data_IF_407233374789
#
_entry.id   IF_407233374789
#
_cell.length_a   1.000
_cell.length_b   1.000
_cell.length_c   1.000
_cell.angle_alpha   90.00
_cell.angle_beta   90.00
_cell.angle_gamma   90.00
#
_symmetry.space_group_name_H-M   'P 1'
#
loop_
_entity.id
_entity.type
_entity.pdbx_description
1 polymer ?
#
# COMPACT_ATOMS: atom_id res chain seq x y z
N UNK A 1 14.57 11.58 24.96
CA UNK A 1 13.61 12.65 25.41
C UNK A 1 12.76 13.12 24.16
N UNK A 2 13.48 13.32 22.78
CA UNK A 2 12.46 13.86 21.70
C UNK A 2 11.91 12.53 21.36
N UNK A 3 12.54 11.89 21.53
CA UNK A 3 11.67 10.22 21.10
C UNK A 3 10.72 9.46 21.87
N UNK A 4 10.47 9.75 23.13
CA UNK A 4 9.51 9.85 24.22
C UNK A 4 8.45 10.47 23.99
N UNK A 5 8.56 11.94 23.86
CA UNK A 5 7.53 12.50 23.26
C UNK A 5 6.65 12.06 21.99
N UNK A 6 7.66 12.38 21.02
CA UNK A 6 7.17 11.51 19.46
C UNK A 6 6.06 10.61 19.41
N UNK A 7 6.44 9.65 20.81
CA UNK A 7 5.23 8.21 20.70
C UNK A 7 3.68 8.97 21.65
N UNK A 8 4.03 9.93 22.06
CA UNK A 8 2.66 10.53 22.94
C UNK A 8 1.90 11.63 22.42
N UNK A 9 2.51 12.29 21.05
CA UNK A 9 1.63 13.38 20.47
C UNK A 9 1.52 12.61 19.27
N UNK A 10 0.47 12.99 18.68
CA UNK A 10 -0.18 12.03 17.02
C UNK A 10 0.21 13.53 16.03
N UNK A 11 0.11 13.24 14.83
CA UNK A 11 0.28 13.72 13.96
C UNK A 11 -0.72 15.00 13.96
N UNK A 12 -1.65 15.43 14.69
CA UNK A 12 -2.43 16.45 14.61
C UNK A 12 -2.15 17.04 15.80
N UNK A 13 -0.91 17.01 16.43
CA UNK A 13 -0.88 17.53 17.65
C UNK A 13 0.59 18.58 16.92
N UNK A 14 1.38 17.71 16.25
CA UNK A 14 2.98 18.52 16.38
C UNK A 14 2.41 19.17 14.58
N UNK A 15 1.78 18.67 13.58
CA UNK A 15 1.32 19.21 12.58
C UNK A 15 -0.05 19.95 12.55
N UNK A 16 -0.66 20.76 12.98
CA UNK A 16 -1.81 20.99 13.48
C UNK A 16 -2.53 21.83 11.66
N UNK A 17 -1.52 22.46 11.18
CA UNK A 17 -1.77 23.11 9.53
C UNK A 17 -2.13 22.26 8.19
N UNK A 18 -1.31 20.67 9.12
CA UNK A 18 -0.90 19.99 7.88
C UNK A 18 -0.11 20.36 7.01
N UNK A 19 0.91 20.78 7.58
CA UNK A 19 2.10 21.41 5.93
C UNK A 19 2.55 20.02 5.97
N UNK A 20 2.78 19.37 4.15
CA UNK A 20 3.01 18.29 3.47
C UNK A 20 4.15 19.08 2.62
N UNK A 21 5.26 19.53 2.17
CA UNK A 21 6.52 19.96 1.38
C UNK A 21 6.39 18.57 0.62
N UNK A 22 6.03 17.45 0.71
CA UNK A 22 6.69 16.58 -0.01
C UNK A 22 4.85 16.28 -1.40
N UNK A 23 3.62 16.55 -0.73
CA UNK A 23 2.83 17.03 -1.32
C UNK A 23 2.85 18.20 -2.89
N UNK A 24 3.30 19.39 -2.64
CA UNK A 24 3.99 20.61 -3.08
C UNK A 24 4.90 20.26 -3.79
N UNK A 25 5.98 19.59 -3.54
CA UNK A 25 6.65 18.46 -3.96
C UNK A 25 6.35 18.34 -5.58
N UNK A 26 5.54 16.70 -5.59
CA UNK A 26 4.78 16.05 -6.35
C UNK A 26 4.02 16.28 -7.12
N UNK A 27 3.25 17.78 -6.72
CA UNK A 27 2.11 18.46 -7.42
C UNK A 27 2.73 19.35 -8.48
N UNK A 28 4.17 19.68 -8.17
CA UNK A 28 5.12 20.20 -8.90
C UNK A 28 5.67 19.45 -10.48
N UNK A 29 6.08 18.46 -9.54
CA UNK A 29 7.09 17.59 -10.98
C UNK A 29 5.94 16.67 -11.28
N UNK A 30 4.84 16.09 -10.81
CA UNK A 30 4.11 15.21 -11.35
C UNK A 30 2.66 15.82 -12.39
N UNK A 31 2.64 15.60 -13.69
CA UNK A 31 1.37 15.78 -14.66
C UNK A 31 0.28 14.86 -13.91
N UNK A 32 -0.45 14.68 -13.12
CA UNK A 32 -1.26 13.81 -13.15
C UNK A 32 -2.49 13.89 -14.19
N UNK A 33 -2.20 14.87 -14.83
CA UNK A 33 -3.82 15.28 -15.88
C UNK A 33 -2.88 14.29 -16.94
N UNK A 34 -1.59 14.00 -17.71
CA UNK A 34 -0.98 13.56 -18.38
C UNK A 34 -1.11 11.97 -18.31
N UNK A 35 -0.95 11.49 -16.81
CA UNK A 35 -1.18 10.49 -16.01
C UNK A 35 -2.50 9.82 -16.60
N UNK A 36 -3.72 10.45 -16.04
CA UNK A 36 -5.31 9.95 -16.37
C UNK A 36 -5.50 9.90 -17.80
N UNK A 37 -4.84 10.50 -18.73
CA UNK A 37 -4.93 10.32 -20.05
C UNK A 37 -4.28 9.07 -21.12
N UNK A 38 -2.97 8.51 -19.83
CA UNK A 38 -1.82 7.73 -20.77
C UNK A 38 -2.76 6.46 -20.71
N UNK A 39 -3.36 6.10 -21.73
CA UNK A 39 -4.10 4.58 -21.78
C UNK A 39 -3.16 3.58 -22.22
N UNK A 40 -2.12 3.47 -22.77
CA UNK A 40 -1.04 2.22 -23.01
C UNK A 40 -0.96 1.36 -21.17
N UNK A 41 -0.86 2.34 -20.55
CA UNK A 41 -0.26 1.68 -18.97
C UNK A 41 -1.65 2.12 -18.10
N UNK A 42 -1.69 0.97 -17.26
CA UNK A 42 -3.00 0.68 -16.32
C UNK A 42 -1.57 0.60 -15.08
N UNK A 43 -2.43 1.91 -14.30
CA UNK A 43 -1.45 1.91 -12.51
C UNK A 43 -2.15 2.39 -11.82
N UNK A 44 -2.29 1.35 -10.42
CA UNK A 44 -3.05 1.31 -9.48
C UNK A 44 -1.88 1.40 -8.17
N UNK A 45 -2.67 2.36 -7.16
CA UNK A 45 -2.42 2.63 -6.16
C UNK A 45 -3.53 2.10 -4.79
N UNK A 46 -2.46 1.74 -3.60
CA UNK A 46 -3.24 1.29 -2.67
C UNK A 46 -3.32 2.29 -1.41
N UNK A 47 -4.41 2.41 -0.81
CA UNK A 47 -4.79 2.98 0.73
C UNK A 47 -5.70 2.21 1.05
N UNK A 48 -5.40 2.85 2.55
CA UNK A 48 -6.61 1.67 3.33
C UNK A 48 -7.38 2.05 4.15
N UNK A 49 -8.20 2.44 4.09
CA UNK A 49 -9.95 3.27 4.78
C UNK A 49 -9.69 3.49 5.93
N UNK A 50 -9.33 4.58 6.85
CA UNK A 50 -9.42 4.79 8.44
C UNK A 50 -10.75 3.80 8.81
N UNK A 51 -11.87 4.28 8.10
CA UNK A 51 -13.11 3.94 8.97
C UNK A 51 -12.98 2.33 8.99
N UNK A 52 -12.82 1.57 7.63
CA UNK A 52 -13.86 0.05 7.48
C UNK A 52 -12.42 -0.49 8.04
N UNK A 53 -10.77 -0.34 7.24
CA UNK A 53 -9.95 -1.11 7.56
C UNK A 53 -9.59 -1.30 6.39
N UNK A 54 -10.35 -1.57 5.42
CA UNK A 54 -10.47 -2.16 4.00
C UNK A 54 -9.28 -1.12 3.39
N UNK A 55 -8.71 -2.39 2.39
CA UNK A 55 -8.00 -1.80 0.67
C UNK A 55 -8.86 -1.05 0.17
N UNK A 56 -8.32 0.12 -0.57
CA UNK A 56 -9.13 1.03 -1.72
C UNK A 56 -8.22 0.92 -2.47
N UNK A 57 -8.57 0.08 -4.13
CA UNK A 57 -7.64 0.29 -5.32
C UNK A 57 -7.51 1.33 -6.29
N UNK A 58 -6.77 2.71 -6.20
CA UNK A 58 -7.42 3.94 -7.24
C UNK A 58 -6.90 3.28 -8.61
N UNK A 59 -7.14 3.46 -9.48
CA UNK A 59 -6.66 3.49 -10.60
C UNK A 59 -6.60 4.37 -11.09
N UNK A 60 -5.54 4.18 -12.62
CA UNK A 60 -5.07 5.76 -12.78
C UNK A 60 -5.87 6.58 -13.03
N UNK A 61 -7.45 7.08 -13.53
CA UNK A 61 -8.10 7.15 -13.63
C UNK A 61 -8.62 8.36 -12.58
N UNK A 62 -8.58 7.73 -11.53
CA UNK A 62 -8.47 8.46 -10.03
C UNK A 62 -7.64 9.22 -9.07
N UNK A 63 -5.96 8.96 -9.96
CA UNK A 63 -4.89 9.09 -9.24
C UNK A 63 -4.39 11.18 -9.09
N UNK A 64 -4.58 11.14 -8.22
CA UNK A 64 -3.89 12.50 -7.64
C UNK A 64 -3.10 12.53 -6.83
N UNK A 65 -2.37 13.54 -6.48
CA UNK A 65 -1.39 14.00 -5.34
C UNK A 65 -1.84 13.59 -4.03
N UNK A 66 -3.16 13.50 -3.72
CA UNK A 66 -3.88 12.86 -2.50
C UNK A 66 -3.88 11.70 -2.90
N UNK A 67 -4.28 10.81 -3.63
CA UNK A 67 -4.07 9.22 -3.63
C UNK A 67 -2.53 8.70 -3.42
N UNK A 68 -1.65 9.67 -3.68
CA UNK A 68 0.05 9.14 -3.68
C UNK A 68 0.19 9.23 -2.58
N UNK A 69 -0.06 10.45 -1.62
CA UNK A 69 0.27 11.00 -0.05
C UNK A 69 -0.55 10.01 0.99
N UNK A 70 -1.97 9.66 -0.02
CA UNK A 70 -2.57 8.58 0.91
C UNK A 70 -1.62 6.97 1.26
N UNK A 71 -1.07 6.51 0.04
CA UNK A 71 -0.78 5.78 -0.42
C UNK A 71 0.83 5.61 0.52
N UNK A 72 1.06 6.65 0.91
CA UNK A 72 2.72 6.38 1.96
C UNK A 72 1.78 7.11 3.52
N UNK A 73 1.00 7.66 3.64
CA UNK A 73 0.40 7.77 5.10
C UNK A 73 0.83 7.20 6.60
N UNK A 74 1.67 6.95 6.92
CA UNK A 74 2.44 6.62 7.88
C UNK A 74 1.04 6.67 9.00
N UNK A 75 0.43 6.01 10.07
CA UNK A 75 -0.25 6.69 10.81
C UNK A 75 0.03 7.22 12.17
N UNK A 76 1.25 7.43 12.10
CA UNK A 76 2.53 7.85 13.77
C UNK A 76 3.39 8.83 13.12
N UNK A 77 3.10 9.17 11.34
CA UNK A 77 3.79 10.23 11.14
C UNK A 77 3.14 11.46 10.42
N UNK A 78 1.90 10.96 9.71
CA UNK A 78 0.95 11.54 8.77
C UNK A 78 -0.61 11.77 9.76
N UNK A 79 -1.34 12.41 8.95
CA UNK A 79 -2.62 12.79 8.88
C UNK A 79 -3.00 11.41 8.58
N UNK A 80 -4.29 11.26 8.17
CA UNK A 80 -4.64 10.40 7.61
C UNK A 80 -5.15 12.27 6.07
N UNK A 81 -5.34 11.42 5.34
CA UNK A 81 -5.40 12.18 3.74
C UNK A 81 -6.73 11.78 3.42
N UNK A 82 -7.50 12.70 3.62
CA UNK A 82 -8.95 12.90 2.93
C UNK A 82 -9.48 12.64 1.69
N UNK A 83 -9.83 11.94 1.07
CA UNK A 83 -10.26 11.79 -0.66
C UNK A 83 -11.95 11.26 -0.46
N UNK A 84 -12.59 12.15 -1.18
CA UNK A 84 -13.60 12.21 -1.60
C UNK A 84 -14.88 11.73 0.04
N UNK A 85 -14.37 12.40 0.96
CA UNK A 85 -14.51 12.33 2.23
C UNK A 85 -14.45 11.44 3.40
N UNK A 86 -13.48 10.66 3.12
CA UNK A 86 -13.15 9.01 3.54
C UNK A 86 -11.81 9.37 4.00
N UNK A 87 -11.24 9.34 5.15
CA UNK A 87 -9.90 9.56 5.93
C UNK A 87 -9.00 8.13 5.00
N UNK A 88 -7.90 8.28 4.90
CA UNK A 88 -6.85 7.41 4.36
C UNK A 88 -5.59 7.13 4.97
N UNK A 89 -5.31 5.44 5.56
CA UNK A 89 -3.42 5.43 5.51
C UNK A 89 -2.94 5.32 4.49
N UNK A 90 -1.80 4.75 4.59
CA UNK A 90 -1.12 3.80 3.74
C UNK A 90 -1.21 2.57 3.16
N UNK A 91 -1.28 2.27 1.87
CA UNK A 91 -1.59 1.10 1.69
C UNK A 91 -0.93 -0.04 1.95
N UNK A 92 -0.13 0.10 2.59
CA UNK A 92 0.88 -1.24 3.08
C UNK A 92 0.17 -1.80 3.95
N UNK A 93 -0.74 -1.33 4.83
CA UNK A 93 -1.47 -1.92 6.11
C UNK A 93 -2.50 -3.18 5.08
N UNK A 94 -2.95 -2.88 3.84
CA UNK A 94 -4.12 -3.73 3.50
C UNK A 94 -3.31 -4.33 2.11
N UNK A 95 -2.65 -3.96 1.56
CA UNK A 95 -1.77 -4.35 0.17
C UNK A 95 -0.47 -3.93 -0.05
N UNK A 96 0.35 -4.65 0.09
CA UNK A 96 1.62 -3.89 0.07
C UNK A 96 2.57 -5.14 -1.01
N UNK A 97 2.46 -5.16 -2.36
CA UNK A 97 1.63 -5.01 -2.90
C UNK A 97 0.38 -5.51 -3.20
N UNK A 98 -0.62 -4.75 -3.31
CA UNK A 98 -1.73 -5.49 -4.00
C UNK A 98 -1.96 -6.32 -5.53
N UNK A 99 -1.99 -7.89 -5.20
CA UNK A 99 -1.85 -8.40 -7.05
C UNK A 99 -2.89 -8.73 -7.22
N UNK A 100 -4.16 -9.34 -6.82
CA UNK A 100 -4.97 -9.65 -7.23
C UNK A 100 -5.86 -8.51 -8.32
N UNK A 101 -5.62 -7.18 -8.10
CA UNK A 101 -5.98 -6.14 -8.89
C UNK A 101 -5.74 -6.06 -10.42
N UNK A 102 -4.09 -6.16 -10.42
CA UNK A 102 -3.48 -6.78 -11.21
C UNK A 102 -3.74 -7.94 -12.40
N UNK A 103 -3.64 -8.80 -11.55
CA UNK A 103 -4.29 -10.35 -12.05
C UNK A 103 -5.46 -9.93 -12.74
N UNK A 104 -7.07 -9.89 -12.30
CA UNK A 104 -7.39 -9.35 -12.53
C UNK A 104 -7.88 -8.50 -13.65
N UNK A 105 -6.67 -7.58 -14.48
CA UNK A 105 -6.79 -6.93 -15.82
C UNK A 105 -5.87 -7.92 -16.73
N UNK A 106 -6.66 -7.85 -17.67
CA UNK A 106 -6.57 -8.82 -19.04
C UNK A 106 -4.95 -8.20 -19.25
N UNK A 107 -3.84 -8.57 -19.55
CA UNK A 107 -2.86 -8.49 -20.25
C UNK A 107 -1.41 -9.26 -19.92
N UNK A 108 -0.90 -9.03 -18.53
CA UNK A 108 0.35 -9.73 -18.23
C UNK A 108 0.30 -11.18 -18.02
N UNK A 109 1.18 -12.07 -18.72
CA UNK A 109 1.26 -13.18 -18.18
C UNK A 109 2.50 -13.35 -17.17
N UNK A 110 3.32 -12.47 -16.91
CA UNK A 110 4.35 -12.08 -15.99
C UNK A 110 4.20 -10.90 -15.45
N UNK A 111 4.28 -11.20 -13.31
CA UNK A 111 4.45 -10.20 -12.66
C UNK A 111 5.84 -10.23 -12.16
N UNK A 112 6.30 -8.88 -12.33
CA UNK A 112 7.61 -8.66 -11.58
C UNK A 112 7.44 -8.42 -10.30
N UNK A 113 7.93 -8.75 -9.12
CA UNK A 113 7.85 -7.67 -7.97
C UNK A 113 8.62 -7.12 -7.43
N UNK A 114 9.12 -6.15 -7.41
CA UNK A 114 10.03 -5.05 -6.41
C UNK A 114 9.95 -4.95 -5.31
N UNK A 115 10.52 -5.33 -4.55
CA UNK A 115 10.44 -5.64 -3.07
C UNK A 115 11.62 -4.60 -2.61
N UNK A 116 11.29 -4.07 -1.64
CA UNK A 116 12.35 -2.92 -0.93
C UNK A 116 12.74 -3.16 0.45
N UNK A 117 11.93 -3.76 1.28
CA UNK A 117 11.76 -4.02 2.48
C UNK A 117 11.90 -5.73 2.63
N UNK A 118 13.18 -6.44 3.18
CA UNK A 118 13.56 -7.38 3.46
C UNK A 118 12.11 -7.97 4.22
N UNK A 119 11.56 -9.27 4.03
CA UNK A 119 10.53 -10.21 4.18
C UNK A 119 11.19 -10.91 5.56
N UNK A 120 12.73 -11.65 5.17
CA UNK A 120 13.38 -12.14 6.57
C UNK A 120 14.00 -11.30 7.08
N UNK A 121 14.58 -11.56 8.69
CA UNK A 121 15.46 -11.33 9.54
C UNK A 121 15.81 -12.02 10.37
N UNK A 122 16.88 -12.23 10.67
CA UNK A 122 18.20 -13.42 11.13
C UNK A 122 17.93 -13.02 12.26
N UNK A 123 17.81 -11.90 12.79
CA UNK A 123 18.04 -10.96 14.62
C UNK A 123 16.46 -11.04 15.02
N UNK A 124 16.42 -11.74 16.24
CA UNK A 124 15.23 -11.05 16.80
C UNK A 124 15.64 -9.84 17.46
N UNK A 125 14.44 -8.54 17.33
CA UNK A 125 14.62 -7.54 17.89
C UNK A 125 14.48 -7.28 19.54
N UNK A 126 15.57 -6.77 20.08
CA UNK A 126 15.19 -6.49 21.78
C UNK A 126 15.13 -4.92 22.23
N UNK A 127 15.30 -4.22 20.91
CA UNK A 127 14.84 -2.65 21.36
C UNK A 127 13.66 -2.39 21.74
N UNK A 128 12.60 -1.54 22.04
CA UNK A 128 11.21 -0.72 21.73
C UNK A 128 11.20 -0.95 20.49
N UNK A 129 12.30 0.14 20.00
CA UNK A 129 12.34 0.58 18.54
C UNK A 129 12.52 -0.41 17.69
N UNK A 130 12.95 -1.89 17.34
CA UNK A 130 13.17 -2.48 16.58
C UNK A 130 12.22 -3.74 16.76
N UNK A 131 11.52 -3.90 18.24
CA UNK A 131 10.30 -4.58 17.95
C UNK A 131 9.17 -3.97 17.33
N UNK A 132 8.91 -2.69 17.49
CA UNK A 132 8.14 -1.66 16.59
C UNK A 132 8.19 -1.38 15.20
N UNK A 133 9.69 -1.73 14.46
CA UNK A 133 9.93 -1.76 13.27
C UNK A 133 9.68 -2.86 12.86
N UNK A 134 10.05 -4.06 13.68
CA UNK A 134 9.69 -5.50 13.36
C UNK A 134 7.85 -5.86 13.00
N UNK A 135 7.15 -5.59 14.24
CA UNK A 135 5.85 -5.71 13.95
C UNK A 135 4.84 -4.84 12.84
N UNK A 136 5.78 -3.79 12.36
CA UNK A 136 5.10 -2.97 11.17
C UNK A 136 5.51 -3.38 9.84
N UNK A 137 7.13 -4.44 9.77
CA UNK A 137 7.18 -5.01 8.81
C UNK A 137 6.89 -6.37 8.41
N UNK A 138 6.17 -7.23 9.73
CA UNK A 138 5.38 -8.24 9.59
C UNK A 138 3.85 -7.55 9.18
N UNK A 139 2.90 -6.56 9.45
CA UNK A 139 2.02 -6.44 9.50
C UNK A 139 2.07 -5.96 7.48
N UNK A 140 2.90 -5.15 7.22
CA UNK A 140 3.10 -4.47 5.81
C UNK A 140 3.55 -6.06 4.69
N UNK A 141 4.05 -6.97 5.09
CA UNK A 141 4.28 -8.11 4.66
C UNK A 141 2.94 -9.27 4.45
N UNK A 142 2.19 -9.04 5.25
CA UNK A 142 1.18 -10.05 5.72
C UNK A 142 0.30 -10.17 4.81
N UNK A 143 -0.33 -9.04 3.91
CA UNK A 143 -1.65 -9.31 3.14
C UNK A 143 -0.37 -9.63 1.69
N UNK A 144 0.77 -9.50 1.56
CA UNK A 144 1.35 -10.24 -0.12
C UNK A 144 1.56 -11.86 0.54
N UNK A 145 2.01 -11.90 1.65
CA UNK A 145 2.31 -13.26 1.92
C UNK A 145 0.46 -14.00 1.45
N UNK A 146 -0.33 -13.24 1.88
CA UNK A 146 -2.07 -13.75 1.96
C UNK A 146 -2.19 -14.16 0.51
N UNK A 147 -2.21 -12.99 -0.31
CA UNK A 147 -2.52 -12.81 -1.69
C UNK A 147 -1.61 -14.38 -2.26
N UNK A 148 0.00 -14.33 -2.20
CA UNK A 148 0.24 -15.33 -2.67
C UNK A 148 -0.17 -16.68 -2.22
N UNK A 149 -0.37 -16.89 -1.38
CA UNK A 149 -1.74 -18.22 -0.79
C UNK A 149 -2.77 -18.44 -1.45
N UNK A 150 -3.00 -17.55 -1.45
CA UNK A 150 -4.82 -17.54 -2.45
C UNK A 150 -4.36 -18.13 -3.58
N UNK A 151 -3.34 -17.30 -4.36
CA UNK A 151 -2.99 -17.52 -6.04
C UNK A 151 -3.01 -19.51 -6.35
N UNK A 152 -1.98 -19.89 -5.16
CA UNK A 152 -1.54 -20.99 -4.93
C UNK A 152 -2.56 -22.12 -4.63
N UNK A 153 -3.44 -21.46 -4.00
CA UNK A 153 -4.46 -22.50 -3.50
C UNK A 153 -5.30 -22.60 -4.69
N UNK A 154 -6.14 -21.14 -5.19
CA UNK A 154 -6.71 -21.44 -6.53
C UNK A 154 -6.12 -21.73 -7.60
N UNK A 155 -5.04 -21.90 -8.18
CA UNK A 155 -4.25 -22.70 -9.47
C UNK A 155 -4.21 -24.14 -8.84
N UNK A 156 -4.53 -24.64 -7.63
CA UNK A 156 -4.87 -26.30 -7.26
C UNK A 156 -5.93 -26.51 -7.55
N UNK A 157 -7.09 -25.92 -6.86
CA UNK A 157 -8.72 -26.09 -6.78
C UNK A 157 -9.23 -25.80 -8.35
N UNK A 158 -8.13 -25.12 -9.30
CA UNK A 158 -8.98 -25.18 -10.43
C UNK A 158 -8.69 -26.44 -11.24
N UNK A 159 -6.90 -26.88 -11.27
CA UNK A 159 -6.70 -28.11 -11.38
C UNK A 159 -7.35 -29.16 -11.18
N UNK A 160 -8.25 -29.08 -10.34
CA UNK A 160 -8.74 -30.13 -9.28
C UNK A 160 -9.97 -30.52 -10.03
N UNK A 161 -10.18 -29.42 -10.26
CA UNK A 161 -12.26 -29.17 -10.33
C UNK A 161 -12.10 -28.86 -11.85
N UNK A 162 -11.29 -28.88 -12.84
CA UNK A 162 -11.01 -28.28 -14.33
C UNK A 162 -10.23 -29.27 -15.03
N UNK A 163 -10.53 -30.38 -14.54
CA UNK A 163 -9.11 -31.72 -15.72
C UNK A 163 -8.95 -30.84 -17.12
N UNK A 164 -7.80 -30.50 -17.49
CA UNK A 164 -7.86 -30.20 -18.79
C UNK A 164 -7.83 -28.78 -19.42
N UNK A 165 -7.86 -28.05 -18.26
CA UNK A 165 -7.64 -26.50 -18.52
C UNK A 165 -5.72 -26.35 -18.13
N UNK A 166 -5.15 -25.82 -18.74
CA UNK A 166 -3.69 -25.92 -18.92
C UNK A 166 -3.79 -24.64 -18.51
N UNK A 167 -3.53 -24.43 -17.25
CA UNK A 167 -3.19 -23.06 -16.03
C UNK A 167 -1.75 -22.11 -16.48
N UNK A 168 -1.29 -21.67 -17.41
CA UNK A 168 0.30 -20.73 -17.66
C UNK A 168 0.03 -20.15 -16.34
#
# INVERSE_FOLDING_TARGET
FVDAMSRMMSPYDFNPLNINPLKDLIERFVDFEAIRNFDQLELFITATNVHSGRMRVFRREHITADVVMASSALPHVFRAVEIEGEPYWDGGFTGNPAILPLISTNGADDVLLVQIAPLKREDTPTTARDILSRVNGISFSSSLAAELRALVVGKRLLRELLPGLECH
#
